data_IF_198896215372
#
_entry.id   IF_198896215372
#
_cell.length_a   1.000
_cell.length_b   1.000
_cell.length_c   1.000
_cell.angle_alpha   90.00
_cell.angle_beta   90.00
_cell.angle_gamma   90.00
#
_symmetry.space_group_name_H-M   'P 1'
#
loop_
_entity.id
_entity.type
_entity.pdbx_description
1 polymer ?
#
# COMPACT_ATOMS: atom_id res chain seq x y z
N UNK A 1 0.42 8.24 41.23
CA UNK A 1 -0.74 7.91 40.44
C UNK A 1 -1.28 8.32 38.77
N UNK A 2 -0.26 8.54 38.21
CA UNK A 2 -0.79 9.33 36.85
C UNK A 2 -0.34 7.95 35.95
N UNK A 3 0.79 6.83 36.60
CA UNK A 3 1.05 6.01 35.59
C UNK A 3 0.39 4.91 35.98
N UNK A 4 -0.16 4.75 37.37
CA UNK A 4 -1.62 3.57 37.10
C UNK A 4 -2.73 3.88 36.86
N UNK A 5 -3.39 4.97 36.63
CA UNK A 5 -4.07 5.55 35.92
C UNK A 5 -4.30 5.13 34.24
N UNK A 6 -3.20 5.50 33.92
CA UNK A 6 -2.81 5.07 32.54
C UNK A 6 -2.63 3.53 32.66
N UNK A 7 -2.07 2.70 33.28
CA UNK A 7 -2.18 1.28 33.25
C UNK A 7 -3.19 0.57 33.20
N UNK A 8 -3.80 1.47 34.18
CA UNK A 8 -5.80 1.04 33.93
C UNK A 8 -6.29 1.45 32.92
N UNK A 9 -6.27 2.41 32.23
CA UNK A 9 -6.74 2.97 30.70
C UNK A 9 -6.14 1.78 30.12
N UNK A 10 -4.94 1.29 29.95
CA UNK A 10 -4.48 0.51 28.92
C UNK A 10 -5.38 -0.57 29.11
N UNK A 11 -5.52 -1.55 30.47
CA UNK A 11 -5.91 -2.07 30.30
C UNK A 11 -7.53 -2.45 29.78
N UNK A 12 -8.16 -1.48 30.51
CA UNK A 12 -9.36 -1.21 30.13
C UNK A 12 -9.55 -1.33 28.29
N UNK A 13 -8.67 -0.81 27.71
CA UNK A 13 -8.84 -0.40 26.35
C UNK A 13 -8.26 -2.15 25.31
N UNK A 14 -7.20 -2.48 26.31
CA UNK A 14 -7.19 -3.81 25.55
C UNK A 14 -7.78 -5.22 26.10
N UNK A 15 -8.11 -4.98 27.29
CA UNK A 15 -9.24 -5.92 27.46
C UNK A 15 -10.23 -6.74 26.98
N UNK A 16 -11.00 -6.25 26.24
CA UNK A 16 -11.99 -6.61 25.06
C UNK A 16 -11.49 -7.71 24.37
N UNK A 17 -10.56 -6.79 23.20
CA UNK A 17 -9.64 -7.07 22.12
C UNK A 17 -8.96 -8.30 22.68
N UNK A 18 -8.11 -8.34 23.82
CA UNK A 18 -7.58 -9.64 24.41
C UNK A 18 -8.46 -11.07 24.94
N UNK A 19 -9.45 -10.68 24.96
CA UNK A 19 -10.53 -11.31 25.31
C UNK A 19 -11.20 -12.11 23.99
N UNK A 20 -11.55 -11.44 23.16
CA UNK A 20 -11.67 -12.11 21.80
C UNK A 20 -10.67 -12.60 20.97
N UNK A 21 -9.31 -12.31 21.31
CA UNK A 21 -8.40 -12.75 20.65
C UNK A 21 -8.11 -14.38 20.95
N UNK A 22 -8.07 -14.40 22.67
CA UNK A 22 -8.02 -15.02 23.23
C UNK A 22 -8.76 -16.40 23.20
N UNK A 23 -10.10 -16.41 22.57
CA UNK A 23 -11.30 -17.38 22.01
C UNK A 23 -11.03 -17.75 20.37
N UNK A 24 -10.45 -16.21 19.72
CA UNK A 24 -10.08 -16.34 18.30
C UNK A 24 -8.81 -16.83 17.89
N UNK A 25 -7.85 -17.47 18.45
CA UNK A 25 -6.25 -17.19 18.26
C UNK A 25 -6.23 -17.14 16.76
N UNK A 26 -6.63 -17.89 15.70
CA UNK A 26 -6.28 -18.49 14.64
C UNK A 26 -7.37 -16.71 13.68
N UNK A 27 -8.31 -16.01 14.25
CA UNK A 27 -8.24 -14.43 13.91
C UNK A 27 -6.87 -13.24 14.09
N UNK A 28 -6.63 -13.81 15.42
CA UNK A 28 -5.55 -13.13 15.59
C UNK A 28 -4.26 -12.89 14.88
N UNK A 29 -4.01 -14.41 14.38
CA UNK A 29 -2.60 -14.78 13.93
C UNK A 29 -2.90 -14.56 11.98
N UNK A 30 -4.21 -13.74 11.45
CA UNK A 30 -4.47 -14.30 10.25
C UNK A 30 -3.98 -13.09 9.38
N UNK A 31 -3.82 -11.87 9.98
CA UNK A 31 -3.16 -10.75 9.65
C UNK A 31 -1.27 -10.82 9.36
N UNK A 32 -1.33 -11.27 10.77
CA UNK A 32 0.39 -11.66 10.81
C UNK A 32 1.24 -12.46 9.45
N UNK A 33 -0.16 -14.16 9.38
CA UNK A 33 0.33 -14.69 8.23
C UNK A 33 0.48 -14.20 7.16
N UNK A 34 -0.46 -12.81 7.14
CA UNK A 34 -0.67 -12.40 5.61
C UNK A 34 0.43 -11.70 4.91
N UNK A 35 0.71 -10.81 5.95
CA UNK A 35 1.60 -9.54 5.75
C UNK A 35 3.07 -9.42 6.63
N UNK A 36 3.85 -10.58 7.37
CA UNK A 36 4.71 -11.05 8.18
C UNK A 36 5.45 -11.40 6.55
N UNK A 37 6.77 -10.56 6.91
CA UNK A 37 8.15 -11.54 6.47
C UNK A 37 8.30 -13.08 7.18
N UNK A 38 8.27 -12.61 8.40
CA UNK A 38 8.99 -14.17 8.84
C UNK A 38 8.50 -15.17 8.65
N UNK A 39 8.73 -16.81 8.65
CA UNK A 39 8.59 -17.94 8.16
C UNK A 39 9.09 -18.21 6.76
N UNK A 40 7.69 -18.53 6.12
CA UNK A 40 8.18 -19.39 4.67
C UNK A 40 8.58 -18.54 4.00
N UNK A 41 8.15 -16.88 4.16
CA UNK A 41 8.21 -15.85 3.25
C UNK A 41 9.87 -15.30 2.89
N UNK A 42 10.20 -15.49 4.85
CA UNK A 42 11.85 -15.03 4.92
C UNK A 42 12.61 -16.38 4.47
N UNK A 43 12.15 -17.13 4.43
CA UNK A 43 12.99 -18.83 4.32
C UNK A 43 13.05 -18.51 2.30
N UNK A 44 12.10 -18.47 1.74
CA UNK A 44 12.18 -18.15 0.04
C UNK A 44 13.11 -16.98 -0.01
N UNK A 45 13.35 -15.65 0.38
CA UNK A 45 13.76 -14.72 0.52
C UNK A 45 15.67 -14.59 0.39
N UNK A 46 15.89 -15.52 1.39
CA UNK A 46 16.65 -15.85 1.55
C UNK A 46 17.55 -16.69 0.45
N UNK A 47 16.52 -17.50 -0.32
CA UNK A 47 17.16 -18.90 -1.11
C UNK A 47 16.79 -17.83 -2.71
N UNK A 48 15.75 -17.21 -2.80
CA UNK A 48 15.91 -16.14 -3.69
C UNK A 48 16.92 -15.24 -3.98
N UNK A 49 17.05 -14.35 -2.78
CA UNK A 49 18.38 -13.33 -3.11
C UNK A 49 19.64 -13.81 -2.83
N UNK A 50 19.89 -14.83 -1.93
CA UNK A 50 21.25 -15.95 -1.60
C UNK A 50 22.08 -14.86 -0.35
N UNK A 51 21.07 -14.20 0.27
CA UNK A 51 21.44 -13.54 1.07
C UNK A 51 21.21 -14.14 2.70
N UNK A 52 21.92 -13.74 3.90
CA UNK A 52 21.45 -14.23 4.99
C UNK A 52 20.28 -13.70 5.54
N UNK A 53 19.46 -14.06 6.51
CA UNK A 53 18.06 -13.17 6.99
C UNK A 53 18.48 -12.39 7.87
N UNK A 54 19.84 -12.28 8.39
CA UNK A 54 20.10 -10.65 8.89
C UNK A 54 20.29 -9.66 8.02
N UNK A 55 20.70 -10.63 6.73
CA UNK A 55 20.82 -9.04 5.87
C UNK A 55 19.23 -8.42 5.55
N UNK A 56 18.92 -9.19 5.15
CA UNK A 56 17.41 -9.35 4.61
C UNK A 56 16.80 -8.04 5.55
N UNK A 57 16.85 -8.62 6.89
CA UNK A 57 16.00 -7.75 8.29
C UNK A 57 16.56 -6.64 7.91
N UNK A 58 18.12 -6.28 8.39
CA UNK A 58 18.96 -4.84 8.19
C UNK A 58 18.15 -4.19 6.97
N UNK A 59 18.05 -4.89 5.83
CA UNK A 59 17.50 -4.15 4.40
C UNK A 59 16.48 -3.13 4.88
N UNK A 60 15.41 -4.32 5.49
CA UNK A 60 13.74 -3.82 5.66
C UNK A 60 13.90 -3.03 6.96
N UNK A 61 14.77 -3.08 7.79
CA UNK A 61 14.71 -2.15 8.82
C UNK A 61 15.44 -0.76 8.60
N UNK A 62 16.81 -0.77 7.66
CA UNK A 62 16.88 0.15 6.74
C UNK A 62 15.85 1.05 6.05
N UNK A 63 15.47 0.17 4.93
CA UNK A 63 14.28 0.88 4.02
C UNK A 63 12.92 1.54 5.24
N UNK A 64 12.64 0.66 6.45
CA UNK A 64 11.48 1.07 7.10
C UNK A 64 11.42 2.16 7.73
N UNK A 65 13.47 2.76 8.02
CA UNK A 65 13.29 4.36 8.99
C UNK A 65 13.67 4.96 7.54
N UNK A 66 14.05 4.54 6.27
CA UNK A 66 14.34 5.58 5.19
C UNK A 66 13.07 6.17 4.64
N UNK A 67 12.08 5.21 4.81
CA UNK A 67 10.41 5.06 4.34
C UNK A 67 9.77 6.92 5.07
N UNK A 68 10.52 7.31 5.87
CA UNK A 68 10.19 8.78 6.11
C UNK A 68 10.79 10.09 5.82
N UNK A 69 11.54 9.75 4.90
CA UNK A 69 12.27 10.73 4.18
C UNK A 69 13.16 10.87 3.14
N UNK A 70 13.37 9.38 2.85
CA UNK A 70 14.58 8.99 1.38
C UNK A 70 13.80 8.13 0.33
N UNK A 71 13.28 7.03 1.10
CA UNK A 71 12.99 5.71 0.44
C UNK A 71 11.60 6.32 0.18
N UNK A 72 11.18 5.83 -1.78
CA UNK A 72 9.79 6.38 -1.60
C UNK A 72 8.95 5.14 -1.22
N UNK A 73 7.32 5.36 -0.73
CA UNK A 73 6.61 4.40 -0.43
C UNK A 73 6.18 3.76 -1.68
N UNK A 74 6.16 2.47 -1.05
CA UNK A 74 5.52 1.47 -2.53
C UNK A 74 4.29 0.45 -2.26
N UNK A 75 3.63 -0.15 -2.49
CA UNK A 75 2.98 -1.44 -2.68
C UNK A 75 1.68 -1.23 -3.11
N UNK A 76 0.73 -0.32 -2.21
CA UNK A 76 -0.47 -0.07 -2.26
C UNK A 76 -0.67 1.44 -2.83
N UNK A 77 0.18 2.79 -2.18
CA UNK A 77 0.23 3.95 -2.28
C UNK A 77 1.91 3.75 -2.87
N UNK A 78 2.08 4.24 -4.13
CA UNK A 78 3.33 4.17 -4.30
C UNK A 78 3.56 6.10 -5.30
N UNK A 79 3.66 6.84 -4.51
CA UNK A 79 3.64 8.20 -4.98
C UNK A 79 5.10 8.37 -5.62
N UNK A 80 6.26 7.58 -5.77
CA UNK A 80 7.43 7.62 -6.23
C UNK A 80 8.70 8.95 -5.43
N UNK A 81 7.30 9.09 -4.26
CA UNK A 81 8.26 10.22 -3.11
C UNK A 81 8.18 9.08 -1.32
N UNK A 82 8.89 9.76 -0.62
CA UNK A 82 9.05 9.06 0.85
C UNK A 82 7.64 9.80 1.66
N UNK A 83 6.92 9.47 2.75
CA UNK A 83 6.22 9.59 3.52
C UNK A 83 6.00 11.15 4.38
N UNK A 84 7.38 11.99 4.19
CA UNK A 84 7.84 13.12 4.26
C UNK A 84 8.41 13.77 3.20
N UNK A 85 7.59 15.09 2.59
CA UNK A 85 8.50 16.02 1.47
C UNK A 85 9.93 16.15 2.13
N UNK A 86 10.46 17.16 1.05
CA UNK A 86 12.15 17.74 1.95
C UNK A 86 11.94 18.79 2.67
N UNK A 87 10.61 19.09 2.60
CA UNK A 87 10.65 20.57 3.95
C UNK A 87 10.19 20.09 5.35
N UNK A 88 9.26 18.87 5.10
CA UNK A 88 8.33 18.45 6.50
C UNK A 88 9.48 16.77 7.03
N UNK A 89 10.52 16.58 6.06
CA UNK A 89 11.52 15.54 6.73
C UNK A 89 12.32 16.38 6.80
N UNK A 90 13.11 17.67 6.39
CA UNK A 90 14.00 18.93 7.38
C UNK A 90 13.70 18.85 8.70
N UNK A 91 12.30 19.47 8.99
CA UNK A 91 12.08 19.65 9.99
C UNK A 91 12.13 18.37 11.41
N UNK A 92 11.48 17.05 10.58
CA UNK A 92 11.66 16.01 11.03
C UNK A 92 12.77 15.62 11.83
N UNK A 93 13.65 15.58 11.18
CA UNK A 93 15.31 15.37 11.13
C UNK A 93 15.84 15.77 12.24
N UNK A 94 15.65 17.14 12.15
CA UNK A 94 15.73 18.55 13.27
C UNK A 94 15.59 18.08 14.60
N UNK A 95 13.85 18.05 14.57
CA UNK A 95 13.21 17.45 15.77
C UNK A 95 14.02 16.21 16.22
N UNK A 96 14.22 15.53 15.74
CA UNK A 96 15.06 14.37 16.15
C UNK A 96 15.89 14.02 16.80
N UNK A 97 17.26 15.13 16.02
CA UNK A 97 18.24 15.63 16.62
C UNK A 97 18.21 16.24 17.81
N UNK A 98 17.22 17.29 17.74
CA UNK A 98 17.12 17.68 18.72
C UNK A 98 16.85 16.98 20.34
N UNK A 99 16.04 16.66 19.53
CA UNK A 99 15.45 15.03 20.86
C UNK A 99 16.34 14.29 21.47
N UNK A 100 17.30 13.64 20.79
CA UNK A 100 18.40 13.25 21.05
C UNK A 100 19.29 13.94 21.44
N UNK A 101 19.86 15.05 21.55
CA UNK A 101 20.31 15.96 22.54
C UNK A 101 20.23 16.49 23.39
N UNK A 102 18.43 16.44 23.54
CA UNK A 102 18.49 16.86 24.66
C UNK A 102 17.35 15.74 25.45
N UNK A 103 17.78 14.70 25.76
CA UNK A 103 17.23 13.32 25.76
C UNK A 103 16.50 13.94 27.37
N UNK A 104 15.17 13.20 27.33
CA UNK A 104 14.63 13.46 29.04
C UNK A 104 13.46 12.08 28.69
N UNK A 105 13.18 11.85 29.81
CA UNK A 105 11.96 10.35 30.03
C UNK A 105 10.38 10.82 28.79
N UNK A 106 10.22 12.12 28.65
CA UNK A 106 9.07 12.42 27.81
C UNK A 106 9.51 12.28 26.03
N UNK A 107 11.08 12.47 26.03
CA UNK A 107 11.23 11.97 24.29
C UNK A 107 10.96 10.43 24.24
N UNK A 108 11.16 9.90 25.55
CA UNK A 108 11.05 8.15 25.49
C UNK A 108 9.71 7.90 25.05
N UNK A 109 8.60 8.81 25.79
CA UNK A 109 7.06 8.43 25.31
C UNK A 109 6.87 8.70 23.65
N UNK A 110 7.81 9.69 23.21
CA UNK A 110 7.46 9.86 21.89
C UNK A 110 8.41 8.74 20.36
N UNK A 111 9.30 8.62 21.13
CA UNK A 111 10.14 7.41 20.81
C UNK A 111 10.01 5.77 20.57
N UNK A 112 9.67 5.74 21.92
CA UNK A 112 8.64 4.27 21.52
C UNK A 112 7.25 3.85 20.76
N UNK A 113 6.71 4.59 20.43
CA UNK A 113 5.62 4.36 19.66
C UNK A 113 6.28 4.76 18.09
N UNK A 114 7.01 5.59 18.20
CA UNK A 114 7.89 5.99 16.13
C UNK A 114 8.64 4.48 16.05
N UNK A 115 9.49 3.91 17.04
CA UNK A 115 10.05 2.32 17.21
C UNK A 115 9.24 1.56 16.75
N UNK A 116 7.89 1.59 17.58
CA UNK A 116 6.72 0.25 17.48
C UNK A 116 6.94 0.18 16.23
N UNK A 117 6.31 1.71 15.30
CA UNK A 117 6.08 1.58 13.72
C UNK A 117 6.72 1.10 12.91
N UNK A 118 8.04 1.70 13.23
CA UNK A 118 9.06 1.31 12.49
C UNK A 118 9.72 -0.56 12.75
N UNK A 119 9.49 -0.75 13.51
CA UNK A 119 9.22 -2.08 14.08
C UNK A 119 8.15 -2.98 13.20
N UNK A 120 6.96 -2.46 13.08
CA UNK A 120 5.81 -2.88 12.82
C UNK A 120 6.60 -3.32 11.19
N UNK A 121 7.15 -2.09 10.65
CA UNK A 121 7.09 -2.29 9.13
C UNK A 121 8.16 -3.20 8.78
N UNK A 122 9.26 -3.04 9.52
CA UNK A 122 10.78 -3.92 9.25
C UNK A 122 10.08 -5.37 9.32
N UNK A 123 8.72 -5.44 10.01
CA UNK A 123 8.46 -7.55 10.07
C UNK A 123 7.76 -7.26 9.35
N UNK A 124 7.25 -6.43 8.31
CA UNK A 124 5.97 -6.74 7.46
C UNK A 124 6.98 -6.66 5.88
N UNK A 125 5.63 -7.68 4.74
CA UNK A 125 6.09 -7.53 3.45
C UNK A 125 6.50 -6.14 3.09
N UNK A 126 7.61 -6.01 2.11
CA UNK A 126 7.59 -5.00 0.96
C UNK A 126 7.58 -3.38 1.78
N UNK A 127 8.69 -3.23 3.41
CA UNK A 127 8.41 -1.51 3.52
C UNK A 127 9.36 -0.92 2.91
N UNK A 128 9.23 0.28 2.62
CA UNK A 128 8.08 0.79 3.10
C UNK A 128 6.78 1.24 2.47
N UNK A 129 5.93 0.32 3.49
CA UNK A 129 4.23 0.60 2.50
C UNK A 129 3.57 1.62 3.33
N UNK A 130 3.07 2.08 2.63
CA UNK A 130 2.27 3.35 3.34
C UNK A 130 1.11 3.09 4.23
N UNK A 131 0.46 2.38 4.32
CA UNK A 131 -0.49 2.16 5.45
C UNK A 131 0.18 1.98 6.58
N UNK A 132 1.30 1.66 6.89
CA UNK A 132 1.87 0.99 8.01
C UNK A 132 2.43 2.18 9.02
N UNK A 133 2.89 3.27 8.12
CA UNK A 133 3.11 4.66 8.93
C UNK A 133 1.73 5.22 9.14
N UNK A 134 0.56 4.83 9.15
CA UNK A 134 -0.45 5.50 10.04
C UNK A 134 -0.47 6.07 11.21
N UNK A 135 0.18 5.08 12.18
CA UNK A 135 0.16 4.99 13.50
C UNK A 135 1.22 5.86 13.93
N UNK A 136 2.14 5.89 12.69
CA UNK A 136 2.92 7.41 12.75
C UNK A 136 2.96 8.60 13.11
N UNK A 137 1.67 9.11 12.44
CA UNK A 137 1.09 10.02 11.58
C UNK A 137 1.47 10.97 12.74
N UNK A 138 0.91 10.47 14.15
CA UNK A 138 0.48 11.50 15.16
C UNK A 138 1.76 12.31 15.58
N UNK A 139 2.55 11.66 15.57
CA UNK A 139 3.53 11.60 16.81
C UNK A 139 4.81 12.42 15.33
N UNK A 140 4.52 12.12 14.25
CA UNK A 140 5.51 12.45 12.60
C UNK A 140 5.05 14.24 12.92
N UNK A 141 4.05 14.35 13.27
CA UNK A 141 3.21 15.72 13.25
C UNK A 141 4.20 16.30 14.61
N UNK A 142 4.07 15.89 15.43
CA UNK A 142 4.76 16.59 16.68
C UNK A 142 6.12 16.76 16.11
N UNK A 143 6.88 15.84 15.90
CA UNK A 143 8.33 15.74 15.72
C UNK A 143 8.33 17.14 14.17
N UNK A 144 7.70 17.19 13.48
CA UNK A 144 7.81 18.36 12.64
C UNK A 144 7.43 19.96 13.05
N UNK A 145 6.53 19.48 14.10
CA UNK A 145 6.42 21.07 14.42
C UNK A 145 7.20 21.56 15.54
N UNK A 146 7.76 20.36 16.33
CA UNK A 146 8.59 21.02 17.37
C UNK A 146 9.99 21.68 17.29
N UNK A 147 10.65 21.90 15.79
CA UNK A 147 11.53 22.85 15.88
C UNK A 147 10.94 24.23 15.50
N UNK A 148 9.73 24.34 15.09
CA UNK A 148 8.94 25.29 14.47
C UNK A 148 8.67 25.95 15.85
N UNK A 149 8.59 25.55 16.88
CA UNK A 149 8.13 26.18 18.48
C UNK A 149 9.74 26.15 18.91
N UNK A 150 10.09 25.92 18.94
CA UNK A 150 11.59 26.13 19.50
C UNK A 150 12.35 27.01 18.95
N UNK A 151 11.97 27.52 17.54
CA UNK A 151 12.70 28.63 16.73
C UNK A 151 12.11 30.02 17.19
N UNK A 152 10.78 29.45 17.29
CA UNK A 152 9.14 30.66 18.00
C UNK A 152 10.04 31.20 19.12
N UNK A 153 10.33 30.46 20.41
CA UNK A 153 10.32 30.69 21.48
C UNK A 153 11.84 31.34 21.64
N UNK A 154 12.87 30.70 20.85
CA UNK A 154 14.19 31.50 20.86
C UNK A 154 14.09 32.83 19.84
N UNK A 155 13.56 33.34 19.33
CA UNK A 155 13.15 34.60 18.50
C UNK A 155 12.51 35.27 19.34
N UNK A 156 11.36 35.06 20.32
CA UNK A 156 10.75 35.76 21.32
C UNK A 156 11.54 35.92 22.36
N UNK A 157 12.31 34.98 22.46
CA UNK A 157 13.39 35.62 23.66
C UNK A 157 14.17 36.91 23.14
N UNK A 158 15.00 36.74 22.14
CA UNK A 158 15.82 37.61 21.11
C UNK A 158 15.26 39.25 20.87
N UNK A 159 13.90 38.67 20.59
CA UNK A 159 13.54 40.23 20.36
C UNK A 159 12.51 40.51 21.47
N UNK A 160 12.64 40.60 22.35
CA UNK A 160 11.10 40.83 23.61
C UNK A 160 10.52 41.88 23.45
N UNK A 161 10.80 43.06 22.60
CA UNK A 161 9.80 43.65 22.12
C UNK A 161 8.85 43.72 21.09
N UNK A 162 9.69 42.74 20.30
CA UNK A 162 8.45 42.17 19.22
C UNK A 162 8.05 40.76 19.09
N UNK A 163 7.18 40.94 20.45
CA UNK A 163 6.12 39.21 20.48
C UNK A 163 5.30 38.74 19.45
N UNK A 164 5.27 38.87 18.18
CA UNK A 164 4.75 38.54 16.97
C UNK A 164 5.64 38.14 16.11
N UNK A 165 7.31 38.43 15.87
CA UNK A 165 8.39 37.42 15.11
C UNK A 165 8.84 36.82 15.50
N UNK A 166 8.71 36.08 16.33
CA UNK A 166 8.38 34.57 16.66
C UNK A 166 7.60 33.59 15.54
N UNK A 167 6.30 34.20 16.21
CA UNK A 167 4.96 33.63 15.73
C UNK A 167 4.86 33.79 14.06
N UNK A 168 5.46 34.79 13.55
CA UNK A 168 5.22 34.87 12.05
C UNK A 168 6.18 34.60 11.37
N UNK A 169 7.46 34.58 11.61
CA UNK A 169 8.20 33.14 11.21
C UNK A 169 7.97 31.64 11.01
N UNK A 170 7.56 31.08 12.44
CA UNK A 170 7.00 30.21 12.25
C UNK A 170 5.82 30.10 11.14
N UNK A 171 4.78 30.78 11.20
CA UNK A 171 4.02 30.85 10.30
C UNK A 171 4.38 30.62 8.96
N UNK A 172 4.71 31.74 8.56
CA UNK A 172 5.60 31.55 6.88
C UNK A 172 6.32 30.31 6.61
N UNK A 173 7.05 29.83 7.23
CA UNK A 173 7.89 28.67 7.55
C UNK A 173 6.59 27.34 7.13
N UNK A 174 5.54 27.31 8.28
CA UNK A 174 4.40 26.59 8.07
C UNK A 174 4.23 26.30 6.51
N UNK A 175 3.58 27.69 6.42
CA UNK A 175 2.75 28.24 5.13
C UNK A 175 3.68 27.60 3.75
N UNK A 176 4.93 27.60 4.02
CA UNK A 176 5.63 27.05 2.55
C UNK A 176 5.72 25.32 2.81
N UNK A 177 5.82 25.03 3.84
CA UNK A 177 5.71 23.55 4.04
C UNK A 177 4.49 23.31 3.50
N UNK A 178 3.31 23.70 3.87
CA UNK A 178 2.17 22.83 3.52
C UNK A 178 2.11 23.42 2.29
N UNK A 179 2.06 24.68 0.97
CA UNK A 179 2.26 24.80 0.07
C UNK A 179 3.26 23.70 -0.75
N UNK A 180 4.36 23.28 -0.46
CA UNK A 180 4.87 22.27 -0.99
C UNK A 180 4.37 21.12 -0.72
N UNK A 181 3.78 20.79 0.20
CA UNK A 181 2.96 19.54 0.45
C UNK A 181 1.18 19.25 -0.25
N UNK A 182 0.84 20.35 -0.30
CA UNK A 182 -0.77 20.31 -1.01
C UNK A 182 -0.47 20.53 -3.11
N UNK A 183 1.29 21.24 -3.20
CA UNK A 183 1.08 21.39 -4.41
C UNK A 183 1.62 20.22 -5.15
N UNK A 184 2.09 19.31 -4.24
CA UNK A 184 3.01 17.94 -4.51
C UNK A 184 1.50 16.91 -4.65
N UNK A 185 0.56 16.59 -3.54
CA UNK A 185 -0.31 16.16 -3.74
C UNK A 185 -1.50 16.08 -4.44
N UNK A 186 -1.74 17.69 -4.58
CA UNK A 186 -2.95 17.88 -5.76
C UNK A 186 -2.63 17.69 -7.23
N UNK A 187 -1.29 18.00 -7.48
CA UNK A 187 -0.86 18.16 -8.63
C UNK A 187 -0.20 17.61 -9.39
N UNK A 188 0.90 17.28 -8.51
CA UNK A 188 2.04 16.25 -9.13
C UNK A 188 1.93 14.84 -8.86
N UNK A 189 1.45 14.32 -8.03
CA UNK A 189 1.04 12.54 -7.57
C UNK A 189 0.67 11.91 -8.47
N UNK A 190 -0.86 12.54 -9.39
CA UNK A 190 -1.29 11.82 -9.70
C UNK A 190 -1.28 11.65 -11.43
N UNK A 191 -0.08 12.83 -11.98
CA UNK A 191 0.72 12.56 -13.28
C UNK A 191 1.00 11.19 -14.11
N UNK A 192 1.44 9.93 -12.32
CA UNK A 192 2.07 8.94 -13.10
C UNK A 192 1.42 7.73 -12.15
N UNK A 193 0.26 8.05 -11.64
CA UNK A 193 0.07 7.03 -10.21
C UNK A 193 -1.01 6.11 -10.43
N UNK A 194 -0.53 5.08 -10.03
CA UNK A 194 -1.07 3.79 -9.91
C UNK A 194 -1.46 3.33 -9.02
N UNK A 195 -2.96 3.29 -8.57
CA UNK A 195 -3.21 3.44 -7.53
C UNK A 195 -3.28 1.42 -7.26
N UNK A 196 -2.25 0.37 -6.61
CA UNK A 196 -2.56 -1.11 -6.55
C UNK A 196 -1.64 -1.48 -7.62
N UNK A 197 -1.39 -1.11 -8.18
CA UNK A 197 -0.37 -1.60 -9.54
C UNK A 197 -0.97 -1.75 -10.52
N UNK A 198 -0.52 -2.65 -11.37
CA UNK A 198 -1.37 -3.07 -12.80
C UNK A 198 -2.50 -3.81 -12.38
N UNK A 199 -1.98 -5.33 -11.48
CA UNK A 199 -2.87 -5.99 -11.52
C UNK A 199 -4.69 -5.67 -11.50
N UNK A 200 -4.49 -4.29 -10.71
CA UNK A 200 -5.63 -3.32 -9.90
C UNK A 200 -6.23 -2.66 -11.14
N UNK A 201 -5.08 -2.15 -11.93
CA UNK A 201 -5.36 -1.73 -13.23
C UNK A 201 -6.94 -2.35 -14.39
N UNK A 202 -5.41 -3.56 -14.66
CA UNK A 202 -6.32 -5.07 -15.25
C UNK A 202 -8.06 -5.63 -14.69
N UNK A 203 -7.47 -5.42 -13.14
CA UNK A 203 -8.68 -6.12 -12.76
C UNK A 203 -10.21 -5.08 -12.91
N UNK A 204 -9.87 -3.44 -12.76
CA UNK A 204 -11.13 -2.00 -13.12
C UNK A 204 -11.33 -2.60 -14.39
N UNK A 205 -10.33 -2.45 -15.47
CA UNK A 205 -10.28 -2.57 -16.56
C UNK A 205 -11.22 -3.46 -17.49
N UNK A 206 -11.16 -4.87 -16.73
CA UNK A 206 -11.72 -6.15 -16.92
C UNK A 206 -13.48 -6.11 -15.98
N UNK A 207 -13.41 -5.30 -15.14
CA UNK A 207 -15.05 -5.33 -14.58
C UNK A 207 -15.43 -4.10 -15.27
N UNK A 208 -15.54 -3.08 -15.90
CA UNK A 208 -16.45 -1.95 -16.34
C UNK A 208 -16.26 -2.75 -17.87
N UNK A 209 -15.63 -3.67 -18.97
CA UNK A 209 -15.49 -4.02 -19.84
C UNK A 209 -17.04 -5.27 -19.72
N UNK A 210 -16.81 -6.24 -18.75
CA UNK A 210 -17.46 -6.91 -18.52
C UNK A 210 -19.08 -6.50 -18.00
N UNK A 211 -19.38 -5.13 -17.36
CA UNK A 211 -20.35 -4.59 -17.20
C UNK A 211 -21.02 -4.01 -17.96
N UNK A 212 -20.69 -3.81 -19.43
CA UNK A 212 -21.25 -3.32 -20.72
C UNK A 212 -21.85 -4.08 -21.19
N UNK A 213 -21.50 -5.51 -20.86
CA UNK A 213 -21.99 -6.75 -22.32
C UNK A 213 -23.37 -6.52 -21.89
N UNK A 214 -23.85 -7.14 -23.13
CA UNK A 214 -25.32 -7.45 -23.78
C UNK A 214 -25.11 -8.43 -24.30
N UNK A 215 -25.81 -9.36 -24.07
CA UNK A 215 -26.80 -9.77 -22.87
C UNK A 215 -25.28 -9.76 -21.93
N UNK A 216 -25.78 -10.15 -21.22
CA UNK A 216 -24.74 -10.41 -20.00
C UNK A 216 -24.43 -12.00 -19.83
N UNK A 217 -23.11 -12.15 -20.16
CA UNK A 217 -22.13 -12.94 -20.50
C UNK A 217 -22.83 -13.61 -18.79
N UNK A 218 -22.84 -15.16 -19.18
CA UNK A 218 -23.21 -16.05 -17.74
C UNK A 218 -21.74 -16.38 -17.30
N UNK A 219 -21.01 -16.60 -17.89
CA UNK A 219 -19.51 -17.39 -17.95
C UNK A 219 -18.39 -16.32 -18.11
N UNK A 220 -17.39 -16.13 -17.09
CA UNK A 220 -16.11 -15.46 -18.14
C UNK A 220 -14.84 -16.57 -17.45
N UNK A 221 -14.39 -17.21 -18.88
CA UNK A 221 -13.00 -17.92 -18.25
C UNK A 221 -11.84 -16.96 -18.59
N UNK A 222 -11.07 -17.12 -17.14
CA UNK A 222 -10.23 -16.02 -17.03
C UNK A 222 -8.71 -16.72 -17.00
N UNK A 223 -7.63 -16.46 -18.03
CA UNK A 223 -6.79 -16.91 -17.97
C UNK A 223 -5.55 -15.90 -17.67
N UNK A 224 -5.42 -15.46 -16.44
CA UNK A 224 -4.18 -14.83 -15.91
C UNK A 224 -3.36 -15.53 -14.88
N UNK A 225 -3.60 -16.95 -14.67
CA UNK A 225 -2.53 -17.77 -13.59
C UNK A 225 -1.68 -18.10 -14.01
N UNK A 226 -0.40 -17.74 -13.51
CA UNK A 226 0.14 -17.51 -11.83
C UNK A 226 0.22 -15.46 -11.85
N UNK A 227 -0.38 -15.20 -12.61
CA UNK A 227 -0.05 -13.42 -11.93
C UNK A 227 -1.36 -12.97 -11.64
N UNK A 228 -2.43 -13.40 -11.90
CA UNK A 228 -3.91 -13.10 -10.98
C UNK A 228 -5.25 -13.72 -11.30
N UNK A 229 -5.69 -14.00 -10.71
CA UNK A 229 -6.68 -14.88 -10.68
C UNK A 229 -8.42 -13.79 -10.74
N UNK A 230 -9.31 -14.26 -11.46
CA UNK A 230 -10.67 -13.93 -11.50
C UNK A 230 -11.32 -13.04 -10.07
N UNK A 231 -11.07 -13.98 -8.77
CA UNK A 231 -11.26 -14.13 -7.72
C UNK A 231 -10.19 -13.25 -6.43
N UNK A 232 -8.82 -12.88 -7.28
CA UNK A 232 -7.86 -12.70 -6.75
C UNK A 232 -7.81 -10.97 -6.41
N UNK A 233 -8.35 -10.49 -6.94
CA UNK A 233 -9.07 -8.94 -6.51
C UNK A 233 -10.22 -8.44 -6.86
N UNK A 234 -10.97 -8.52 -5.47
CA UNK A 234 -12.37 -8.27 -5.58
C UNK A 234 -12.80 -7.07 -6.17
N UNK A 235 -12.50 -6.36 -6.83
CA UNK A 235 -13.03 -5.29 -7.78
C UNK A 235 -13.83 -6.09 -8.79
N UNK A 236 -13.21 -7.32 -9.34
CA UNK A 236 -14.35 -7.70 -10.35
C UNK A 236 -15.47 -8.31 -9.64
N UNK A 237 -15.36 -9.24 -8.86
CA UNK A 237 -16.90 -9.92 -8.54
C UNK A 237 -17.75 -8.86 -8.08
N UNK A 238 -17.29 -7.73 -6.85
CA UNK A 238 -17.68 -6.57 -6.82
C UNK A 238 -18.75 -5.75 -7.49
N UNK A 239 -18.26 -5.51 -8.81
CA UNK A 239 -19.06 -4.49 -9.85
C UNK A 239 -19.80 -5.44 -11.17
N UNK A 240 -19.03 -6.63 -10.80
CA UNK A 240 -19.99 -7.55 -11.58
C UNK A 240 -20.69 -8.97 -10.90
N UNK A 241 -21.30 -8.86 -9.93
CA UNK A 241 -21.80 -10.41 -9.47
C UNK A 241 -22.47 -11.30 -9.62
N UNK A 242 -23.26 -10.85 -10.77
CA UNK A 242 -24.12 -11.66 -11.91
C UNK A 242 -22.95 -12.33 -12.61
N UNK A 243 -21.30 -12.31 -13.09
CA UNK A 243 -20.91 -13.02 -14.18
C UNK A 243 -20.38 -14.24 -12.99
N UNK A 244 -20.44 -15.14 -13.59
CA UNK A 244 -19.72 -16.05 -12.54
C UNK A 244 -18.11 -16.86 -13.87
N UNK A 245 -17.00 -16.46 -13.09
CA UNK A 245 -15.52 -16.66 -13.18
C UNK A 245 -14.90 -17.73 -13.35
N UNK A 246 -14.65 -18.34 -13.90
CA UNK A 246 -14.32 -19.42 -13.92
C UNK A 246 -12.45 -19.57 -14.34
N UNK A 247 -11.71 -19.87 -13.59
CA UNK A 247 -10.11 -19.63 -13.10
C UNK A 247 -9.53 -20.84 -14.03
N UNK A 248 -8.93 -20.18 -15.46
CA UNK A 248 -8.24 -21.63 -15.97
C UNK A 248 -6.51 -21.42 -15.31
N UNK A 249 -5.83 -22.32 -14.20
CA UNK A 249 -5.03 -22.55 -13.74
C UNK A 249 -3.77 -23.01 -14.88
N UNK A 250 -3.96 -24.51 -15.21
CA UNK A 250 -3.18 -24.70 -16.49
C UNK A 250 -3.18 -24.08 -17.46
N UNK A 251 -1.87 -23.91 -18.58
CA UNK A 251 -1.97 -23.58 -19.45
C UNK A 251 -2.18 -24.70 -20.68
N UNK A 252 -3.31 -24.11 -21.38
CA UNK A 252 -3.79 -24.79 -22.66
C UNK A 252 -2.85 -25.02 -23.79
N UNK A 253 -2.74 -26.37 -24.13
CA UNK A 253 -1.90 -26.49 -25.22
C UNK A 253 -2.42 -26.93 -26.27
N UNK A 254 -3.96 -27.18 -26.66
CA UNK A 254 -5.14 -28.15 -27.43
C UNK A 254 -6.38 -27.26 -27.30
N UNK A 255 -7.12 -27.27 -27.96
CA UNK A 255 -8.36 -26.62 -28.34
C UNK A 255 -9.19 -27.43 -26.99
N UNK A 256 -9.97 -26.46 -26.50
CA UNK A 256 -10.61 -26.67 -25.42
C UNK A 256 -12.09 -27.55 -25.75
N UNK A 257 -12.64 -28.73 -24.93
CA UNK A 257 -14.09 -29.57 -25.13
C UNK A 257 -14.78 -28.78 -23.81
N UNK A 258 -14.63 -27.90 -23.94
CA UNK A 258 -15.96 -27.37 -22.68
C UNK A 258 -17.39 -26.86 -23.24
N UNK A 259 -18.23 -27.36 -22.98
CA UNK A 259 -19.10 -26.71 -23.55
C UNK A 259 -19.39 -25.65 -22.72
N UNK A 260 -20.19 -24.82 -23.60
CA UNK A 260 -20.72 -23.68 -23.01
C UNK A 260 -22.49 -23.29 -23.25
N UNK A 261 -22.66 -22.90 -22.01
CA UNK A 261 -23.96 -23.03 -22.28
C UNK A 261 -25.11 -21.64 -22.18
N UNK A 262 -24.12 -20.77 -22.62
CA UNK A 262 -24.54 -19.56 -23.46
C UNK A 262 -23.29 -18.66 -24.00
N UNK A 263 -23.86 -17.22 -24.05
CA UNK A 263 -22.73 -15.93 -23.93
C UNK A 263 -21.83 -16.09 -22.91
N UNK A 264 -20.73 -16.30 -23.69
CA UNK A 264 -19.16 -16.53 -23.13
C UNK A 264 -18.07 -15.53 -23.01
N UNK A 265 -17.26 -15.36 -22.18
CA UNK A 265 -16.61 -14.86 -22.69
C UNK A 265 -14.85 -15.22 -21.77
N UNK A 266 -13.86 -15.25 -22.85
CA UNK A 266 -12.88 -15.88 -22.40
C UNK A 266 -11.69 -14.02 -22.21
N UNK A 267 -11.19 -14.47 -21.02
CA UNK A 267 -9.94 -13.07 -20.82
C UNK A 267 -8.80 -13.48 -20.79
N UNK A 268 -7.72 -12.97 -21.61
CA UNK A 268 -6.34 -13.64 -21.91
C UNK A 268 -5.51 -12.23 -21.37
N UNK A 269 -4.75 -12.51 -20.25
CA UNK A 269 -3.59 -11.50 -19.91
C UNK A 269 -2.71 -12.05 -20.64
N UNK A 270 -1.44 -10.76 -20.63
CA UNK A 270 -0.72 -10.77 -21.80
C UNK A 270 0.18 -11.64 -21.95
N UNK A 271 0.26 -12.31 -20.97
CA UNK A 271 1.41 -13.88 -20.36
C UNK A 271 0.70 -14.81 -21.16
N UNK A 272 -0.82 -15.10 -20.99
CA UNK A 272 -1.30 -16.22 -21.71
C UNK A 272 -2.09 -15.68 -22.85
N UNK A 273 -1.68 -14.55 -23.32
CA UNK A 273 -2.51 -14.46 -25.29
C UNK A 273 -2.31 -15.82 -26.01
N UNK A 274 -1.32 -16.34 -26.33
CA UNK A 274 -0.59 -17.69 -27.20
C UNK A 274 -1.68 -18.56 -27.27
N UNK A 275 -2.85 -18.88 -25.99
CA UNK A 275 -3.87 -19.58 -25.49
C UNK A 275 -4.94 -19.08 -25.90
N UNK A 276 -5.43 -17.79 -26.90
CA UNK A 276 -6.36 -17.50 -27.56
C UNK A 276 -6.63 -18.44 -28.79
N UNK A 277 -5.75 -18.79 -29.48
CA UNK A 277 -5.77 -19.50 -30.94
C UNK A 277 -6.39 -20.73 -30.71
N UNK A 278 -6.04 -21.75 -29.33
CA UNK A 278 -6.76 -22.94 -29.34
C UNK A 278 -8.14 -23.01 -28.86
N UNK A 279 -8.48 -21.55 -28.28
CA UNK A 279 -9.86 -21.34 -28.07
C UNK A 279 -10.35 -20.66 -28.82
N UNK A 280 -9.70 -20.14 -30.04
CA UNK A 280 -10.72 -19.60 -31.67
C UNK A 280 -10.65 -21.19 -32.08
N UNK A 281 -10.15 -21.95 -32.30
CA UNK A 281 -9.97 -23.65 -32.72
C UNK A 281 -11.03 -24.10 -32.26
N UNK A 282 -11.52 -23.79 -31.02
CA UNK A 282 -12.58 -24.41 -30.49
C UNK A 282 -13.97 -23.58 -30.63
N UNK A 283 -13.81 -23.02 -30.97
CA UNK A 283 -15.16 -21.63 -30.83
C UNK A 283 -14.84 -20.74 -32.04
N UNK A 284 -15.05 -20.81 -33.30
CA UNK A 284 -14.79 -20.13 -34.40
C UNK A 284 -15.26 -18.64 -34.39
N UNK A 285 -16.70 -18.64 -34.17
CA UNK A 285 -17.32 -17.66 -33.90
C UNK A 285 -17.46 -16.18 -33.06
N UNK A 286 -16.24 -16.30 -32.75
CA UNK A 286 -16.08 -15.41 -31.53
C UNK A 286 -15.67 -13.94 -31.63
N UNK A 287 -15.70 -13.14 -31.11
CA UNK A 287 -15.45 -11.99 -31.26
C UNK A 287 -14.16 -11.06 -30.31
N UNK A 288 -13.15 -10.87 -31.17
CA UNK A 288 -11.50 -10.53 -29.95
C UNK A 288 -11.75 -9.48 -29.99
N UNK A 289 -11.42 -8.34 -28.94
CA UNK A 289 -10.79 -7.21 -28.98
C UNK A 289 -9.04 -7.23 -28.23
N UNK A 290 -9.04 -5.97 -28.01
CA UNK A 290 -7.89 -5.40 -27.04
C UNK A 290 -8.05 -4.63 -26.21
N UNK A 291 -7.69 -4.32 -24.79
CA UNK A 291 -7.76 -3.50 -24.02
C UNK A 291 -6.19 -2.97 -23.45
N UNK A 292 -6.04 -1.56 -23.29
CA UNK A 292 -4.54 -1.08 -23.05
C UNK A 292 -4.71 0.18 -21.99
N UNK A 293 -3.93 0.02 -21.44
CA UNK A 293 -3.88 1.10 -20.36
C UNK A 293 -4.01 2.59 -21.12
N UNK A 294 -3.92 3.49 -20.52
CA UNK A 294 -3.53 5.53 -20.97
C UNK A 294 -2.60 5.12 -21.71
N UNK A 295 -1.74 4.83 -21.18
CA UNK A 295 -0.11 4.48 -21.92
C UNK A 295 0.40 3.84 -22.38
N UNK A 296 -1.01 3.34 -23.30
CA UNK A 296 -0.76 2.25 -24.13
C UNK A 296 0.01 0.89 -23.96
N UNK A 297 0.00 0.54 -22.78
CA UNK A 297 0.59 -1.15 -22.66
C UNK A 297 -0.72 -2.03 -22.26
N UNK A 298 -0.53 -3.30 -22.90
CA UNK A 298 -1.24 -3.76 -23.18
C UNK A 298 -2.19 -4.51 -22.00
N UNK A 299 -3.15 -4.75 -21.43
CA UNK A 299 -3.77 -4.71 -20.27
C UNK A 299 -4.15 -6.30 -20.55
N UNK A 300 -5.38 -6.79 -21.27
CA UNK A 300 -5.46 -7.84 -21.52
C UNK A 300 -6.12 -7.70 -23.17
N UNK A 301 -6.66 -9.47 -23.50
CA UNK A 301 -7.63 -9.46 -24.35
C UNK A 301 -8.62 -10.25 -24.19
N UNK A 302 -9.74 -9.69 -24.61
CA UNK A 302 -10.89 -10.68 -24.60
C UNK A 302 -11.98 -11.25 -26.23
N UNK A 303 -12.21 -12.30 -25.89
CA UNK A 303 -12.84 -12.83 -26.88
C UNK A 303 -14.29 -13.74 -26.56
N UNK A 304 -14.86 -12.65 -27.63
CA UNK A 304 -16.86 -13.06 -26.71
C UNK A 304 -16.84 -14.38 -27.59
N UNK A 305 -17.51 -14.82 -27.21
CA UNK A 305 -18.82 -16.21 -28.18
C UNK A 305 -20.22 -15.97 -27.43
N UNK A 306 -20.97 -15.79 -28.95
CA UNK A 306 -22.50 -15.39 -28.36
C UNK A 306 -23.36 -16.57 -28.25
#
# INVERSE_FOLDING_TARGET
PGMMLAAFVALVVILPLGLFFMNHPHEFNAPLQRVSIMGERLHDEVQYRGQSAAAILTEQATLAVLGFTQAPLRLLYDPGAPLLLTGAATLFLLAIAWAVTHFDLRYLLMFLPLVGAIASNTMSQSPPASQRYILAMPLVAIFVAMPLGLVGNWLDRLWSERKHVGLMVTAVIMLAVVTQDLTYYFFDVYDSYILGGINTVVATEVAYYLEEQEPEAQDVYFFGFPRMGYYSLSTIPYLVPQMRGHEVLDPLQEPPEWQLDGPTIFIFLPERISELEPVRQAYENGHYREFYSDDKLFLFAAYEVP
#
